data_IF_475990254280
#
_entry.id   IF_475990254280
#
_cell.length_a   1.000
_cell.length_b   1.000
_cell.length_c   1.000
_cell.angle_alpha   90.00
_cell.angle_beta   90.00
_cell.angle_gamma   90.00
#
_symmetry.space_group_name_H-M   'P 1'
#
loop_
_entity.id
_entity.type
_entity.pdbx_description
1 polymer ?
#
# COMPACT_ATOMS: atom_id res chain seq x y z
N UNK A 1 2.22 -9.15 -15.24
CA UNK A 1 3.09 -9.79 -14.20
C UNK A 1 1.68 -11.08 -13.68
N UNK A 2 1.95 -12.35 -12.91
CA UNK A 2 0.82 -13.11 -12.60
C UNK A 2 0.60 -12.71 -10.85
N UNK A 3 -0.85 -12.64 -10.68
CA UNK A 3 -1.49 -12.31 -9.48
C UNK A 3 -0.18 -12.55 -8.36
N UNK A 4 0.28 -14.10 -8.52
CA UNK A 4 1.11 -14.50 -7.47
C UNK A 4 2.40 -13.51 -7.65
N UNK A 5 3.26 -13.36 -8.51
CA UNK A 5 4.44 -12.29 -8.58
C UNK A 5 3.97 -10.70 -7.95
N UNK A 6 2.97 -10.47 -8.26
CA UNK A 6 2.41 -9.04 -8.11
C UNK A 6 2.12 -8.93 -6.45
N UNK A 7 1.49 -10.08 -6.16
CA UNK A 7 1.12 -10.24 -4.59
C UNK A 7 2.25 -10.09 -3.54
N UNK A 8 3.40 -10.80 -4.13
CA UNK A 8 4.78 -10.82 -4.13
C UNK A 8 5.70 -9.83 -3.18
N UNK A 9 5.47 -9.41 -4.86
CA UNK A 9 6.24 -8.07 -4.99
C UNK A 9 5.74 -6.65 -4.13
N UNK A 10 3.94 -6.83 -3.72
CA UNK A 10 3.29 -5.86 -3.00
C UNK A 10 4.06 -6.35 -1.76
N UNK A 11 3.83 -7.65 -0.87
CA UNK A 11 4.36 -7.76 0.43
C UNK A 11 5.68 -7.70 0.43
N UNK A 12 6.43 -7.16 -0.41
CA UNK A 12 8.07 -7.05 -0.07
C UNK A 12 7.75 -5.72 0.29
N UNK A 13 7.15 -5.02 -0.19
CA UNK A 13 7.04 -3.06 0.30
C UNK A 13 6.36 -3.04 1.39
N UNK A 14 5.23 -3.72 1.50
CA UNK A 14 4.67 -4.22 3.07
C UNK A 14 5.61 -4.49 4.24
N UNK A 15 6.57 -5.65 3.99
CA UNK A 15 7.69 -5.73 4.99
C UNK A 15 8.37 -4.85 5.43
N UNK A 16 8.80 -3.89 4.25
CA UNK A 16 9.97 -3.12 4.70
C UNK A 16 9.21 -1.85 5.37
N UNK A 17 8.11 -1.65 4.98
CA UNK A 17 6.97 -0.51 5.62
C UNK A 17 6.37 -1.17 6.98
N UNK A 18 6.60 -2.07 7.35
CA UNK A 18 6.35 -2.83 8.56
C UNK A 18 7.49 -2.45 9.40
N UNK A 19 8.88 -2.41 9.10
CA UNK A 19 10.11 -2.22 9.60
C UNK A 19 10.60 -1.12 9.98
N UNK A 20 10.12 -0.01 8.79
CA UNK A 20 9.90 1.08 9.36
C UNK A 20 9.15 1.54 10.20
N UNK A 21 8.13 1.23 10.27
CA UNK A 21 6.91 1.70 11.68
C UNK A 21 7.45 1.16 13.18
N UNK A 22 8.32 0.09 13.09
CA UNK A 22 8.36 -0.56 14.05
C UNK A 22 9.96 0.12 14.47
N UNK A 23 10.62 0.72 13.49
CA UNK A 23 11.55 1.51 13.86
C UNK A 23 11.71 3.50 14.68
N UNK A 24 9.99 3.83 14.04
CA UNK A 24 9.73 4.68 14.34
C UNK A 24 8.80 4.38 15.57
N UNK A 25 7.86 3.11 15.92
CA UNK A 25 7.96 3.28 17.18
C UNK A 25 8.77 3.15 18.42
N UNK A 26 9.92 2.64 18.30
CA UNK A 26 11.12 2.29 19.35
C UNK A 26 11.90 3.75 19.38
N UNK A 27 11.85 4.33 18.59
CA UNK A 27 12.48 5.94 18.40
C UNK A 27 11.70 7.10 18.74
N UNK A 28 10.25 6.89 19.29
CA UNK A 28 9.35 7.70 19.53
C UNK A 28 8.65 8.65 18.87
N UNK A 29 8.94 8.16 17.48
CA UNK A 29 7.74 8.61 16.40
C UNK A 29 6.44 8.35 16.25
N UNK A 30 5.96 7.81 17.02
CA UNK A 30 4.46 7.18 17.39
C UNK A 30 3.51 8.06 16.09
N UNK A 31 3.44 9.09 16.24
CA UNK A 31 2.38 9.73 15.14
C UNK A 31 3.04 9.42 13.91
N UNK A 32 3.75 9.00 13.22
CA UNK A 32 4.33 8.92 12.12
C UNK A 32 4.43 7.54 11.91
N UNK A 33 4.63 6.78 13.05
CA UNK A 33 4.30 5.13 12.79
C UNK A 33 2.94 4.65 12.76
N UNK A 34 2.10 5.26 13.37
CA UNK A 34 0.78 5.33 13.19
C UNK A 34 0.19 5.73 11.82
N UNK A 35 0.66 6.46 10.60
CA UNK A 35 0.30 7.00 9.40
C UNK A 35 1.05 5.79 8.85
N UNK A 36 2.30 5.61 8.82
CA UNK A 36 2.87 4.03 8.75
C UNK A 36 2.19 2.91 8.28
N UNK A 37 1.37 2.60 9.40
CA UNK A 37 0.45 1.53 9.97
C UNK A 37 -0.52 1.30 9.02
N UNK A 38 -1.24 2.67 9.49
CA UNK A 38 -2.66 3.35 8.58
C UNK A 38 -2.21 2.61 6.87
N UNK A 39 -1.24 3.30 6.56
CA UNK A 39 -1.14 3.02 4.95
C UNK A 39 -0.67 1.35 4.89
N UNK A 40 -0.07 0.92 5.15
CA UNK A 40 0.02 -1.19 5.34
C UNK A 40 -1.62 -1.27 5.51
N UNK A 41 -2.12 -1.34 6.52
CA UNK A 41 -3.56 -1.61 6.52
C UNK A 41 -4.46 -1.36 5.37
N UNK A 42 -4.53 0.16 4.80
CA UNK A 42 -5.19 0.28 3.40
C UNK A 42 -4.55 -0.28 2.64
N UNK A 43 -3.27 -0.96 2.31
CA UNK A 43 -3.17 -1.41 1.08
C UNK A 43 -3.25 -2.69 1.05
N UNK A 44 -3.21 -3.58 2.67
CA UNK A 44 -3.89 -4.56 2.73
C UNK A 44 -5.50 -5.28 2.09
N UNK A 45 -6.32 -4.12 2.43
CA UNK A 45 -7.54 -3.83 2.05
C UNK A 45 -7.66 -3.93 0.36
N UNK A 46 -6.92 -2.86 -0.11
CA UNK A 46 -7.37 -2.97 -1.50
C UNK A 46 -6.92 -4.50 -2.22
N UNK A 47 -5.72 -4.82 -1.90
CA UNK A 47 -5.17 -5.87 -1.78
C UNK A 47 -6.36 -6.90 -2.11
N UNK A 48 -7.05 -6.89 -0.88
CA UNK A 48 -8.27 -8.45 -0.42
C UNK A 48 -9.18 -7.82 -1.30
N UNK A 49 -9.56 -6.53 -1.20
CA UNK A 49 -10.65 -6.16 -2.48
C UNK A 49 -10.38 -6.56 -4.10
N UNK A 50 -9.58 -6.30 -4.67
CA UNK A 50 -8.63 -6.78 -5.55
C UNK A 50 -8.59 -8.67 -5.66
N UNK A 51 -8.83 -9.23 -4.59
CA UNK A 51 -8.51 -10.91 -5.09
C UNK A 51 -9.34 -11.14 -5.74
N UNK A 52 -10.90 -10.83 -5.41
CA UNK A 52 -11.82 -11.81 -6.27
C UNK A 52 -11.55 -11.32 -7.82
N UNK A 53 -10.73 -10.45 -8.31
CA UNK A 53 -10.52 -10.58 -10.30
C UNK A 53 -9.90 -11.90 -10.21
N UNK A 54 -9.96 -11.94 -11.67
CA UNK A 54 -8.81 -13.20 -12.65
C UNK A 54 -7.99 -12.84 -12.90
N UNK A 55 -6.80 -13.26 -13.05
CA UNK A 55 -5.30 -12.85 -12.99
C UNK A 55 -5.15 -11.77 -14.51
N UNK A 56 -5.63 -12.19 -15.31
CA UNK A 56 -5.52 -11.02 -16.37
C UNK A 56 -6.49 -9.52 -16.06
N UNK A 57 -7.11 -10.01 -15.11
CA UNK A 57 -7.63 -7.83 -14.78
C UNK A 57 -7.21 -7.59 -12.90
N UNK A 58 -6.46 -8.68 -12.16
CA UNK A 58 -5.96 -8.40 -11.27
C UNK A 58 -4.94 -7.13 -10.98
N UNK A 59 -4.15 -6.96 -12.24
CA UNK A 59 -3.93 -5.55 -11.95
C UNK A 59 -4.34 -4.38 -12.09
N UNK A 60 -5.31 -4.58 -12.90
CA UNK A 60 -6.32 -2.95 -13.07
C UNK A 60 -7.14 -3.14 -11.78
N UNK A 61 -7.60 -4.29 -11.08
CA UNK A 61 -8.67 -4.55 -10.09
C UNK A 61 -8.15 -3.71 -8.78
N UNK A 62 -6.73 -4.18 -8.55
CA UNK A 62 -5.56 -3.58 -7.23
C UNK A 62 -5.50 -2.00 -7.94
N UNK A 63 -4.71 -1.88 -8.85
CA UNK A 63 -4.58 -0.31 -9.00
C UNK A 63 -6.08 0.55 -8.76
N UNK A 64 -6.85 0.48 -8.80
CA UNK A 64 -8.23 0.88 -9.03
C UNK A 64 -8.65 0.79 -7.30
N UNK A 65 -8.79 -0.30 -6.64
CA UNK A 65 -8.70 -0.62 -4.91
C UNK A 65 -7.59 0.21 -4.51
N UNK A 66 -6.59 0.54 -4.93
CA UNK A 66 -5.34 1.24 -4.42
C UNK A 66 -5.24 2.78 -4.52
N UNK A 67 -5.87 3.19 -5.44
CA UNK A 67 -6.28 4.30 -5.88
C UNK A 67 -7.78 5.11 -5.13
N UNK A 68 -8.21 4.19 -5.06
CA UNK A 68 -9.54 4.52 -3.99
C UNK A 68 -9.12 4.41 -2.52
N UNK A 69 -8.53 3.71 -1.94
CA UNK A 69 -7.93 3.06 -0.36
C UNK A 69 -6.53 4.87 -0.57
N UNK A 70 -5.74 5.10 -1.17
CA UNK A 70 -5.22 6.35 -1.15
C UNK A 70 -5.89 7.50 -1.06
N UNK A 71 -7.11 7.44 -1.62
CA UNK A 71 -7.57 8.49 -1.75
C UNK A 71 -8.56 8.65 0.27
N UNK A 72 -9.11 8.08 0.18
CA UNK A 72 -9.62 7.63 1.61
C UNK A 72 -8.82 7.92 2.85
N UNK A 73 -7.61 7.62 2.33
CA UNK A 73 -6.05 7.65 3.57
C UNK A 73 -5.84 9.44 3.62
N UNK A 74 -6.17 9.86 2.29
CA UNK A 74 -5.62 11.23 2.57
C UNK A 74 -6.67 12.38 2.93
N UNK A 75 -7.70 11.51 3.33
CA UNK A 75 -8.82 11.90 3.56
C UNK A 75 -9.15 12.15 5.70
N UNK A 76 -8.95 10.66 6.04
CA UNK A 76 -9.01 10.07 7.23
C UNK A 76 -7.50 10.46 8.34
N UNK A 77 -6.31 10.63 7.15
CA UNK A 77 -5.33 10.80 7.80
C UNK A 77 -4.07 12.45 7.28
N UNK A 78 -4.22 13.10 8.34
CA UNK A 78 -3.22 14.66 7.97
C UNK A 78 -1.63 13.68 8.13
N UNK A 79 -1.04 13.29 6.86
CA UNK A 79 0.32 13.05 5.79
C UNK A 79 1.12 13.88 5.77
N UNK A 80 1.48 15.03 6.55
CA UNK A 80 1.86 16.24 5.81
C UNK A 80 3.39 15.86 5.47
N UNK A 81 4.11 15.17 6.06
CA UNK A 81 5.52 14.41 6.06
C UNK A 81 5.04 13.29 4.64
N UNK A 82 4.00 12.84 3.77
CA UNK A 82 3.88 11.92 2.95
C UNK A 82 4.34 10.15 3.50
N UNK A 83 4.57 10.52 4.91
CA UNK A 83 5.14 8.61 5.25
C UNK A 83 4.31 7.77 5.14
N UNK A 84 2.57 7.96 4.86
CA UNK A 84 1.85 6.85 4.44
C UNK A 84 1.80 7.42 2.38
N UNK A 85 1.85 8.35 2.00
CA UNK A 85 1.45 8.86 0.66
C UNK A 85 2.58 7.99 -0.31
N UNK A 86 3.81 7.82 0.67
CA UNK A 86 4.80 7.23 -0.13
C UNK A 86 4.79 5.48 -0.68
N UNK A 87 4.50 5.10 0.37
CA UNK A 87 3.83 3.43 0.71
C UNK A 87 3.21 3.38 -0.59
N UNK A 88 1.75 4.06 -0.38
CA UNK A 88 0.90 4.30 -2.03
C UNK A 88 1.54 4.46 -3.00
N UNK A 89 2.01 5.25 -3.01
CA UNK A 89 2.95 5.75 -4.57
C UNK A 89 4.09 4.42 -4.92
N UNK A 90 4.80 3.94 -3.70
CA UNK A 90 5.62 2.71 -4.43
C UNK A 90 5.12 1.57 -4.87
N UNK A 91 3.59 1.15 -4.40
CA UNK A 91 2.45 0.50 -4.29
C UNK A 91 2.06 0.13 -5.51
N UNK A 92 1.42 1.72 -6.43
CA UNK A 92 1.06 1.73 -7.25
C UNK A 92 2.01 1.96 -8.32
N UNK A 93 3.06 2.73 -8.27
CA UNK A 93 4.20 2.71 -9.15
C UNK A 93 4.54 1.09 -10.13
N UNK A 94 4.78 0.12 -8.95
CA UNK A 94 4.63 -1.21 -8.95
C UNK A 94 4.17 -1.91 -9.63
N UNK A 95 2.40 -1.68 -10.18
CA UNK A 95 1.52 -1.99 -10.65
C UNK A 95 1.11 -1.55 -12.24
N UNK A 96 1.80 0.06 -12.18
CA UNK A 96 1.55 0.73 -13.57
C UNK A 96 2.56 0.05 -14.25
N UNK A 97 3.88 -0.21 -13.46
CA UNK A 97 4.75 -1.01 -14.65
C UNK A 97 4.57 -2.06 -15.23
N UNK A 98 3.16 -2.67 -14.64
CA UNK A 98 2.96 -3.77 -15.19
C UNK A 98 1.78 -3.59 -15.97
N UNK A 99 0.60 -2.88 -15.87
CA UNK A 99 -0.31 -2.80 -16.79
C UNK A 99 -0.18 -2.31 -18.08
N UNK A 100 -0.77 -3.03 -19.17
CA UNK A 100 -0.77 -2.83 -20.46
C UNK A 100 -0.94 -1.58 -21.33
#
# INVERSE_FOLDING_TARGET
>A
MTQRRLTMALNKILREESRYATGLEKGGELGRAKLARAAIDGIKRAMNTAAGADDDSFAMALHDALTERRMEYREDWNDPDGVGTSTFSRALDLIEADLP
#
